data_IF_695003116263
#
_entry.id   IF_695003116263
#
_cell.length_a   1.000
_cell.length_b   1.000
_cell.length_c   1.000
_cell.angle_alpha   90.00
_cell.angle_beta   90.00
_cell.angle_gamma   90.00
#
_symmetry.space_group_name_H-M   'P 1'
#
loop_
_entity.id
_entity.type
_entity.pdbx_description
1 polymer ?
#
# COMPACT_ATOMS: atom_id res chain seq x y z
N UNK A 1 -24.19 12.90 6.72
CA UNK A 1 -23.68 11.73 6.24
C UNK A 1 -22.74 11.58 5.44
N UNK A 2 -21.26 10.82 5.58
CA UNK A 2 -20.28 11.34 4.65
C UNK A 2 -19.50 9.98 4.01
N UNK A 3 -18.87 9.78 3.20
CA UNK A 3 -18.00 8.39 2.56
C UNK A 3 -17.03 8.86 3.39
N UNK A 4 -16.32 7.66 3.02
CA UNK A 4 -14.33 7.38 3.33
C UNK A 4 -13.79 7.10 2.19
N UNK A 5 -12.46 8.11 2.41
CA UNK A 5 -11.91 8.12 1.20
C UNK A 5 -9.92 7.80 1.73
N UNK A 6 -9.69 7.46 0.83
CA UNK A 6 -8.14 6.62 1.45
C UNK A 6 -7.31 7.28 0.81
N UNK A 7 -6.10 7.93 0.64
CA UNK A 7 -5.04 8.05 -0.15
C UNK A 7 -4.13 7.09 0.15
N UNK A 8 -4.00 6.34 -0.74
CA UNK A 8 -2.78 5.59 -0.46
C UNK A 8 -1.24 5.86 -1.08
N UNK A 9 -0.15 6.03 -0.51
CA UNK A 9 1.15 6.66 -1.52
C UNK A 9 2.48 5.14 -0.64
N UNK A 10 2.45 4.59 -1.99
CA UNK A 10 3.81 3.60 -1.24
C UNK A 10 5.30 4.13 -1.82
N UNK A 11 5.97 3.98 -1.39
CA UNK A 11 7.33 4.55 -1.53
C UNK A 11 8.15 3.48 -1.77
N UNK A 12 8.71 3.25 -2.85
CA UNK A 12 9.83 2.21 -3.33
C UNK A 12 11.40 3.05 -2.62
N UNK A 13 11.59 2.49 -1.56
CA UNK A 13 12.89 3.23 -1.27
C UNK A 13 13.91 2.16 -1.24
N UNK A 14 13.57 0.95 -2.36
CA UNK A 14 14.91 -0.28 -2.75
C UNK A 14 15.37 0.25 -4.05
N UNK A 15 16.23 -0.61 -4.61
CA UNK A 15 17.24 -0.59 -5.65
C UNK A 15 16.08 -1.88 -7.00
N UNK A 16 14.89 -2.03 -6.04
CA UNK A 16 14.04 -2.96 -7.28
C UNK A 16 12.77 -2.23 -8.04
N UNK A 17 12.45 -2.77 -9.06
CA UNK A 17 11.18 -2.38 -9.31
C UNK A 17 9.75 -3.54 -8.86
N UNK A 18 8.89 -2.81 -8.30
CA UNK A 18 7.76 -3.62 -8.21
C UNK A 18 6.76 -3.79 -9.22
N UNK A 19 6.22 -4.33 -9.65
CA UNK A 19 5.07 -5.16 -10.53
C UNK A 19 3.70 -5.80 -10.38
N UNK A 20 2.79 -5.33 -10.16
CA UNK A 20 1.45 -5.72 -9.93
C UNK A 20 0.98 -6.32 -11.17
N UNK A 21 -0.01 -7.14 -11.34
CA UNK A 21 -0.77 -8.31 -12.01
C UNK A 21 -1.74 -6.87 -13.22
N UNK A 22 -1.46 -6.67 -14.34
CA UNK A 22 -2.21 -5.59 -15.68
C UNK A 22 -3.58 -5.61 -14.90
N UNK A 23 -4.45 -7.02 -14.48
CA UNK A 23 -5.77 -6.46 -13.85
C UNK A 23 -6.10 -5.67 -12.84
N UNK A 24 -6.33 -4.65 -12.16
CA UNK A 24 -7.16 -4.04 -11.37
C UNK A 24 -7.34 -5.12 -10.14
N UNK A 25 -6.57 -4.91 -8.79
CA UNK A 25 -7.25 -5.87 -7.37
C UNK A 25 -9.00 -5.75 -7.41
N UNK A 26 -9.68 -6.24 -6.90
CA UNK A 26 -11.24 -5.67 -6.41
C UNK A 26 -11.11 -5.76 -5.41
N UNK A 27 -11.29 -4.54 -4.91
CA UNK A 27 -11.44 -4.22 -3.73
C UNK A 27 -12.76 -5.16 -2.73
N UNK A 28 -12.41 -5.29 -1.64
CA UNK A 28 -13.69 -6.31 -0.78
C UNK A 28 -14.78 -4.71 -0.32
N UNK A 29 -14.43 -4.16 -0.22
CA UNK A 29 -15.15 -3.02 -0.01
C UNK A 29 -14.87 -1.58 -0.30
N UNK A 30 -15.06 -0.96 -1.82
CA UNK A 30 -15.50 0.12 -1.94
C UNK A 30 -15.63 0.20 -3.69
N UNK A 31 -14.77 1.35 -4.11
CA UNK A 31 -14.10 1.65 -5.69
C UNK A 31 -13.06 2.24 -5.61
N UNK A 32 -12.60 2.03 -7.02
CA UNK A 32 -10.96 2.90 -7.11
C UNK A 32 -11.35 4.01 -7.91
N UNK A 33 -10.51 4.83 -7.59
CA UNK A 33 -11.06 6.35 -8.13
C UNK A 33 -10.57 5.89 -9.61
N UNK A 34 -11.76 6.25 -10.77
CA UNK A 34 -11.05 6.33 -12.37
C UNK A 34 -10.09 7.79 -12.91
N UNK A 35 -9.97 8.69 -12.36
CA UNK A 35 -8.76 9.20 -12.25
C UNK A 35 -7.64 8.85 -12.56
N UNK A 36 -6.86 8.99 -14.38
CA UNK A 36 -5.80 8.50 -14.09
C UNK A 36 -5.01 8.50 -13.53
N UNK A 37 -4.36 9.43 -12.70
CA UNK A 37 -3.47 10.11 -12.01
C UNK A 37 -3.68 8.89 -10.56
N UNK A 38 -4.98 8.78 -10.44
CA UNK A 38 -4.86 8.04 -8.88
C UNK A 38 -5.20 6.44 -9.16
N UNK A 39 -4.82 5.59 -10.13
CA UNK A 39 -5.30 4.41 -10.27
C UNK A 39 -4.12 3.81 -9.89
N UNK A 40 -4.43 2.44 -9.17
CA UNK A 40 -3.23 1.59 -8.92
C UNK A 40 -2.17 1.59 -10.06
N UNK A 41 -0.71 2.11 -10.15
CA UNK A 41 0.00 2.04 -10.52
C UNK A 41 0.67 1.15 -11.14
N UNK A 42 0.75 0.31 -12.31
CA UNK A 42 1.08 -1.43 -12.86
C UNK A 42 2.75 -1.49 -12.48
N UNK A 43 3.57 -0.38 -12.51
CA UNK A 43 4.95 -0.64 -11.78
C UNK A 43 5.33 0.63 -11.37
N UNK A 44 6.15 0.21 -10.09
CA UNK A 44 6.57 1.61 -9.60
C UNK A 44 8.46 1.02 -9.30
N UNK A 45 9.14 1.96 -10.16
CA UNK A 45 10.35 1.72 -10.70
C UNK A 45 11.11 2.07 -9.12
N UNK A 46 12.77 1.56 -9.41
CA UNK A 46 13.16 1.86 -8.01
C UNK A 46 13.61 3.36 -7.46
N UNK A 47 13.47 3.46 -6.35
CA UNK A 47 13.31 4.85 -5.84
C UNK A 47 12.05 5.83 -5.96
N UNK A 48 11.27 5.35 -7.07
CA UNK A 48 10.28 6.02 -6.68
C UNK A 48 8.50 5.78 -6.03
N UNK A 49 7.95 6.15 -6.26
CA UNK A 49 6.55 6.04 -5.75
C UNK A 49 5.49 6.13 -6.43
N UNK A 50 4.37 4.95 -5.91
CA UNK A 50 2.90 5.15 -6.73
C UNK A 50 1.85 5.65 -5.30
N UNK A 51 1.36 6.19 -6.16
CA UNK A 51 -0.28 6.90 -5.48
C UNK A 51 -1.55 6.80 -6.08
N UNK A 52 -2.58 5.67 -5.42
CA UNK A 52 -4.01 5.80 -5.62
C UNK A 52 -4.50 5.92 -4.54
N UNK A 53 -6.38 6.10 -5.21
CA UNK A 53 -6.88 6.55 -4.31
C UNK A 53 -8.27 5.61 -4.71
N UNK A 54 -8.79 5.24 -3.23
CA UNK A 54 -10.31 4.81 -3.07
C UNK A 54 -11.40 5.15 -1.97
N UNK A 55 -12.25 5.22 -2.25
CA UNK A 55 -13.34 5.44 -2.17
C UNK A 55 -14.38 4.46 -1.30
N UNK A 56 -15.18 4.74 -0.42
CA UNK A 56 -16.11 3.98 0.14
C UNK A 56 -17.37 3.57 -1.14
N UNK A 57 -18.42 2.59 -1.78
CA UNK A 57 -19.36 2.96 -2.69
C UNK A 57 -20.27 3.62 -2.48
N UNK A 58 -20.83 3.91 -0.89
CA UNK A 58 -22.01 4.26 -0.43
C UNK A 58 -21.52 5.36 0.58
N UNK A 59 -22.31 5.75 1.47
CA UNK A 59 -22.62 6.35 2.18
C UNK A 59 -23.20 5.55 3.63
N UNK A 60 -22.13 5.45 4.61
CA UNK A 60 -22.37 4.75 5.82
C UNK A 60 -21.34 3.62 5.62
N UNK A 61 -20.89 3.38 4.33
CA UNK A 61 -19.91 2.21 3.91
C UNK A 61 -18.45 2.55 4.66
N UNK A 62 -17.85 1.14 4.70
CA UNK A 62 -16.12 1.39 4.93
C UNK A 62 -15.51 0.94 3.76
N UNK A 63 -14.16 1.08 3.94
CA UNK A 63 -13.57 0.93 2.75
C UNK A 63 -12.38 -0.45 3.28
N UNK A 64 -12.43 -1.61 2.08
CA UNK A 64 -11.22 -2.96 2.53
C UNK A 64 -10.56 -3.20 0.90
N UNK A 65 -8.96 -3.50 1.41
CA UNK A 65 -8.72 -3.76 0.01
C UNK A 65 -7.36 -3.89 0.52
N UNK A 66 -6.43 -4.71 -0.58
CA UNK A 66 -5.14 -4.89 -0.84
C UNK A 66 -4.79 -4.62 -1.90
N UNK A 67 -3.32 -4.39 -2.28
CA UNK A 67 -2.45 -4.80 -3.70
C UNK A 67 -1.53 -5.78 -3.49
N UNK A 68 -1.06 -6.26 -3.94
CA UNK A 68 0.15 -7.07 -4.26
C UNK A 68 1.19 -6.94 -4.85
N UNK A 69 2.21 -6.47 -5.11
CA UNK A 69 3.47 -6.16 -6.21
C UNK A 69 4.16 -7.50 -5.95
N UNK A 70 4.82 -7.38 -6.85
CA UNK A 70 6.16 -8.46 -7.21
C UNK A 70 7.22 -7.60 -7.53
N UNK A 71 8.24 -8.04 -6.46
CA UNK A 71 9.35 -7.55 -6.98
C UNK A 71 10.53 -8.09 -7.92
N UNK A 72 10.99 -7.26 -8.72
CA UNK A 72 11.43 -8.03 -9.97
C UNK A 72 13.23 -8.37 -9.32
N UNK A 73 13.36 -9.38 -10.60
CA UNK A 73 14.83 -10.11 -10.19
C UNK A 73 14.49 -10.91 -8.90
N UNK A 74 13.81 -11.11 -8.03
CA UNK A 74 14.00 -12.13 -7.40
C UNK A 74 12.91 -13.60 -7.98
N UNK A 75 13.58 -14.90 -7.63
CA UNK A 75 12.89 -16.05 -8.13
C UNK A 75 12.20 -16.72 -6.90
N UNK A 76 10.88 -17.00 -7.00
CA UNK A 76 10.12 -17.56 -6.07
C UNK A 76 8.86 -17.10 -5.73
N UNK A 77 9.10 -16.79 -3.88
CA UNK A 77 8.10 -16.04 -3.36
C UNK A 77 8.39 -14.54 -3.36
N UNK A 78 8.40 -13.61 -4.59
CA UNK A 78 8.80 -12.48 -4.36
C UNK A 78 7.94 -11.36 -4.00
N UNK A 79 6.81 -11.49 -3.55
CA UNK A 79 5.44 -10.40 -3.11
C UNK A 79 5.72 -9.96 -2.06
N UNK A 80 4.73 -8.56 -2.45
CA UNK A 80 4.64 -7.80 -1.05
C UNK A 80 3.31 -7.49 -1.43
N UNK A 81 2.89 -7.33 -0.20
CA UNK A 81 1.21 -7.42 -0.06
C UNK A 81 0.99 -5.96 0.50
N UNK A 82 0.06 -4.96 0.66
CA UNK A 82 -0.39 -3.73 1.40
C UNK A 82 -1.66 -4.13 1.24
N UNK A 83 -2.47 -3.82 2.72
CA UNK A 83 -3.74 -4.11 2.76
C UNK A 83 -4.33 -3.00 3.92
N UNK A 84 -5.48 -2.43 3.30
CA UNK A 84 -5.98 -1.50 4.26
C UNK A 84 -7.29 -1.71 4.89
N UNK A 85 -8.08 -1.43 5.82
CA UNK A 85 -9.60 -1.68 6.74
C UNK A 85 -9.72 -0.22 7.58
N UNK A 86 -10.49 0.44 6.52
CA UNK A 86 -10.97 1.56 6.84
C UNK A 86 -12.47 1.42 7.33
N UNK A 87 -13.14 0.92 8.25
CA UNK A 87 -14.39 0.64 8.61
C UNK A 87 -15.35 2.02 8.61
N UNK A 88 -16.75 2.42 8.58
CA UNK A 88 -17.48 3.21 8.76
C UNK A 88 -17.62 4.24 10.05
N UNK A 89 -17.43 2.52 11.34
CA UNK A 89 -17.18 3.15 13.13
C UNK A 89 -16.25 2.19 13.01
N UNK A 90 -14.71 2.51 13.69
CA UNK A 90 -14.23 1.57 14.67
C UNK A 90 -12.03 2.68 14.01
N UNK A 91 -11.33 1.95 14.21
CA UNK A 91 -10.36 2.88 14.00
C UNK A 91 -9.85 1.96 12.53
N UNK A 92 -9.17 2.94 11.76
CA UNK A 92 -8.20 2.41 10.72
C UNK A 92 -7.12 1.39 10.89
N UNK A 93 -7.41 0.57 9.92
CA UNK A 93 -6.18 -1.01 9.84
C UNK A 93 -5.55 -0.77 8.88
N UNK A 94 -3.72 -0.65 9.20
CA UNK A 94 -3.20 -0.80 7.88
C UNK A 94 -1.99 -1.70 8.28
N UNK A 95 -1.62 -2.76 7.33
CA UNK A 95 -0.91 -3.60 7.31
C UNK A 95 -0.07 -4.20 5.89
N UNK A 96 0.78 -4.78 6.07
CA UNK A 96 1.95 -5.00 4.79
C UNK A 96 2.53 -6.73 4.93
N UNK A 97 2.47 -7.07 3.91
CA UNK A 97 3.28 -8.67 4.26
C UNK A 97 3.93 -8.90 3.22
N UNK A 98 5.33 -8.96 3.27
CA UNK A 98 6.52 -9.15 2.39
C UNK A 98 7.30 -10.82 2.40
N UNK A 99 7.31 -11.35 1.19
CA UNK A 99 7.49 -12.92 1.28
C UNK A 99 8.80 -12.77 1.40
N UNK A 100 9.96 -11.52 1.11
CA UNK A 100 11.02 -11.49 0.92
C UNK A 100 12.02 -11.46 2.43
N UNK A 101 12.69 -11.91 3.42
CA UNK A 101 13.07 -11.36 4.44
C UNK A 101 13.43 -9.99 4.39
N UNK A 102 14.66 -10.02 3.36
CA UNK A 102 15.60 -8.60 3.17
C UNK A 102 14.98 -7.62 2.90
N UNK A 103 13.30 -7.74 3.15
CA UNK A 103 13.19 -6.33 2.77
C UNK A 103 11.73 -6.32 3.74
N UNK A 104 11.34 -4.61 4.32
CA UNK A 104 10.13 -4.83 4.72
C UNK A 104 9.78 -3.46 4.55
N UNK A 105 7.99 -3.19 5.25
CA UNK A 105 7.59 -2.34 5.03
C UNK A 105 7.17 -1.38 6.41
N UNK A 106 7.44 -0.07 6.50
CA UNK A 106 7.08 0.55 7.37
C UNK A 106 5.52 1.24 7.03
N UNK A 107 4.82 1.46 7.66
CA UNK A 107 3.42 2.25 7.66
C UNK A 107 3.05 3.02 8.49
N UNK A 108 3.05 4.41 7.61
CA UNK A 108 2.50 5.84 8.30
C UNK A 108 0.78 5.87 8.30
N UNK A 109 0.27 5.44 8.83
CA UNK A 109 -1.11 5.52 8.96
C UNK A 109 -1.95 6.43 9.40
N UNK A 110 -2.74 7.34 8.83
CA UNK A 110 -3.45 8.19 9.06
C UNK A 110 -5.15 8.30 9.66
N UNK A 111 -5.51 8.67 10.78
CA UNK A 111 -6.33 8.93 11.11
C UNK A 111 -7.69 9.80 10.71
N UNK A 112 -9.05 9.39 10.64
CA UNK A 112 -10.37 9.96 10.12
C UNK A 112 -10.78 9.76 8.86
N UNK A 113 -11.97 10.35 8.26
CA UNK A 113 -12.89 9.84 7.18
C UNK A 113 -11.86 9.92 6.04
N UNK A 114 -10.78 11.15 5.61
CA UNK A 114 -10.39 11.03 5.11
C UNK A 114 -8.99 10.76 5.41
N UNK A 115 -8.49 9.53 4.83
CA UNK A 115 -7.31 9.54 5.82
C UNK A 115 -5.71 8.87 4.54
N UNK A 116 -5.34 9.19 4.93
CA UNK A 116 -3.34 9.42 4.52
C UNK A 116 -2.92 7.74 4.58
N UNK A 117 -2.56 6.75 4.01
CA UNK A 117 -1.64 5.73 4.42
C UNK A 117 -0.35 5.88 3.82
N UNK A 118 0.79 5.84 4.24
CA UNK A 118 2.19 5.81 3.43
C UNK A 118 2.73 4.33 3.78
N UNK A 119 3.13 4.00 2.85
CA UNK A 119 3.89 2.49 2.90
C UNK A 119 4.98 2.70 2.25
N UNK A 120 6.03 2.19 3.40
CA UNK A 120 7.37 2.48 2.79
C UNK A 120 8.38 1.31 2.96
N UNK A 121 7.93 1.34 1.51
CA UNK A 121 9.04 -0.41 0.68
C UNK A 121 10.45 0.12 0.76
N UNK A 122 11.34 -0.80 2.30
CA UNK A 122 13.13 -0.75 2.19
C UNK A 122 13.67 -1.92 2.49
N UNK A 123 14.84 -1.89 2.42
CA UNK A 123 15.22 -3.29 3.19
C UNK A 123 15.12 -3.59 4.83
N UNK A 124 14.84 -4.60 4.94
CA UNK A 124 14.96 -5.10 6.19
C UNK A 124 16.03 -4.59 7.06
N UNK A 125 16.09 -3.78 7.66
CA UNK A 125 18.02 -3.98 8.58
C UNK A 125 17.87 -5.54 9.05
N UNK A 126 18.49 -6.43 8.97
CA UNK A 126 19.07 -7.66 9.45
C UNK A 126 19.65 -7.03 10.50
N UNK A 127 19.59 -6.63 11.39
CA UNK A 127 20.51 -6.32 12.65
C UNK A 127 21.69 -5.22 12.38
N UNK A 128 21.80 -4.23 12.02
CA UNK A 128 22.92 -3.35 12.13
C UNK A 128 23.09 -2.31 12.96
N UNK A 129 24.22 -2.94 13.90
CA UNK A 129 24.88 -2.58 15.10
C UNK A 129 24.90 -1.21 15.34
N UNK A 130 24.51 -0.78 16.38
CA UNK A 130 24.16 0.94 16.70
C UNK A 130 25.75 1.86 16.77
N UNK A 131 25.95 2.57 15.84
CA UNK A 131 26.47 3.80 15.81
C UNK A 131 26.41 5.00 16.46
N UNK A 132 26.45 4.76 17.60
CA UNK A 132 26.33 6.35 18.76
C UNK A 132 27.41 6.93 18.07
N UNK A 133 27.24 7.91 17.87
CA UNK A 133 28.26 9.36 17.44
C UNK A 133 28.09 10.11 19.21
#
# INVERSE_FOLDING_TARGET
MATRELLIVILNHTNEELNTEPEWPTLNHGQWNKTPDLQPPQTILAGESGMLRCKSSHIGGGLDGSITYRIVGFEGRNEVAFMWSVPYVGANKFDASCAVSDFGVEILGGRGREAVVVFVFGESDACGDGEKV
#
